data_IF_444326513954
#
_entry.id   IF_444326513954
#
_cell.length_a   1.000
_cell.length_b   1.000
_cell.length_c   1.000
_cell.angle_alpha   90.00
_cell.angle_beta   90.00
_cell.angle_gamma   90.00
#
_symmetry.space_group_name_H-M   'P 1'
#
loop_
_entity.id
_entity.type
_entity.pdbx_description
1 polymer ?
#
# COMPACT_ATOMS: atom_id res chain seq x y z
N UNK A 1 21.54 -16.91 -9.83
CA UNK A 1 20.67 -16.79 -8.93
C UNK A 1 19.70 -17.78 -7.60
N UNK A 2 20.16 -18.51 -6.91
CA UNK A 2 20.18 -18.49 -5.96
C UNK A 2 20.86 -17.99 -4.52
N UNK A 3 21.86 -17.40 -5.18
CA UNK A 3 22.98 -16.28 -4.53
C UNK A 3 22.65 -15.25 -4.53
N UNK A 4 21.90 -13.95 -5.47
CA UNK A 4 21.10 -13.35 -5.79
C UNK A 4 19.52 -13.25 -4.80
N UNK A 5 18.87 -14.44 -4.77
CA UNK A 5 17.78 -14.49 -4.13
C UNK A 5 18.20 -14.53 -2.62
N UNK A 6 19.70 -14.47 -2.08
CA UNK A 6 20.24 -14.69 -0.62
C UNK A 6 20.47 -13.20 -0.67
N UNK A 7 20.87 -12.65 -1.50
CA UNK A 7 21.23 -11.20 -0.95
C UNK A 7 19.96 -10.09 -0.81
N UNK A 8 18.86 -10.84 -1.83
CA UNK A 8 18.05 -10.30 -1.63
C UNK A 8 16.99 -10.23 -0.25
N UNK A 9 17.03 -11.12 0.21
CA UNK A 9 16.57 -11.35 1.37
C UNK A 9 17.17 -11.24 1.85
N UNK A 10 18.19 -10.86 2.53
CA UNK A 10 19.34 -10.37 3.72
C UNK A 10 19.37 -8.61 3.23
N UNK A 11 19.23 -8.36 1.92
CA UNK A 11 18.76 -6.42 1.70
C UNK A 11 17.15 -6.49 2.43
N UNK A 12 16.70 -7.35 2.34
CA UNK A 12 15.00 -6.86 2.59
C UNK A 12 14.91 -7.43 3.92
N UNK A 13 15.32 -8.40 4.43
CA UNK A 13 15.67 -8.30 6.34
C UNK A 13 15.99 -7.29 7.15
N UNK A 14 16.97 -6.45 6.11
CA UNK A 14 17.68 -4.93 6.65
C UNK A 14 17.04 -4.22 6.58
N UNK A 15 15.67 -4.16 5.52
CA UNK A 15 14.36 -2.96 5.74
C UNK A 15 13.50 -2.59 6.83
N UNK A 16 13.23 -4.39 6.91
CA UNK A 16 12.63 -4.33 8.07
C UNK A 16 12.65 -5.56 9.30
N UNK A 17 13.27 -4.49 10.08
CA UNK A 17 13.21 -5.51 12.05
C UNK A 17 13.89 -4.44 12.41
N UNK A 18 13.24 -3.27 13.13
CA UNK A 18 13.73 -3.29 14.57
C UNK A 18 12.47 -3.04 15.47
N UNK A 19 12.14 -4.01 16.69
CA UNK A 19 11.19 -4.11 17.52
C UNK A 19 10.76 -2.68 17.93
N UNK A 20 9.21 -2.10 17.69
CA UNK A 20 8.57 -1.29 18.41
C UNK A 20 7.47 -1.10 19.14
N UNK A 21 7.83 -1.36 20.18
CA UNK A 21 6.85 -0.58 21.12
C UNK A 21 5.12 -1.77 21.81
N UNK A 22 4.91 -1.34 23.09
CA UNK A 22 4.14 -1.89 24.00
C UNK A 22 2.90 -1.51 24.08
N UNK A 23 1.99 -2.28 24.33
CA UNK A 23 0.59 -3.29 24.39
C UNK A 23 -0.21 -2.29 23.56
N UNK A 24 -0.87 -0.69 24.52
CA UNK A 24 -1.46 0.18 24.03
C UNK A 24 -1.09 1.03 22.51
N UNK A 25 0.61 1.15 22.24
CA UNK A 25 1.10 1.72 21.24
C UNK A 25 1.17 0.37 20.37
N UNK A 26 1.18 -0.45 20.58
CA UNK A 26 1.42 -1.98 19.85
C UNK A 26 0.35 -1.81 18.74
N UNK A 27 -1.06 -1.64 19.28
CA UNK A 27 -2.04 -1.59 18.36
C UNK A 27 -1.51 -0.54 17.51
N UNK A 28 -2.32 0.55 17.62
CA UNK A 28 -1.90 1.57 16.49
C UNK A 28 -0.65 1.56 15.89
N UNK A 29 0.46 1.38 16.50
CA UNK A 29 1.80 1.09 15.75
C UNK A 29 1.46 -0.17 14.60
N UNK A 30 0.69 -1.00 15.19
CA UNK A 30 0.24 -2.45 13.82
C UNK A 30 -0.43 -1.77 12.63
N UNK A 31 -1.57 -1.00 13.38
CA UNK A 31 -2.19 -0.27 12.06
C UNK A 31 -1.71 0.42 10.88
N UNK A 32 -0.64 1.06 11.88
CA UNK A 32 0.08 2.39 10.91
C UNK A 32 1.18 1.76 10.22
N UNK A 33 1.75 0.73 10.48
CA UNK A 33 2.75 -0.03 9.50
C UNK A 33 2.39 -0.96 8.44
N UNK A 34 0.58 -0.90 8.80
CA UNK A 34 -0.27 -2.13 8.00
C UNK A 34 -0.61 -1.01 7.08
N UNK A 35 -0.77 0.33 7.20
CA UNK A 35 -1.52 1.36 6.47
C UNK A 35 0.06 1.50 5.19
N UNK A 36 1.29 1.42 5.72
CA UNK A 36 2.28 2.13 5.40
C UNK A 36 2.95 0.85 4.56
N UNK A 37 2.83 -0.17 4.41
CA UNK A 37 2.97 -1.27 3.77
C UNK A 37 1.70 -1.70 2.63
N UNK A 38 0.71 -1.52 3.03
CA UNK A 38 -0.14 -1.00 1.64
C UNK A 38 0.29 -0.10 0.53
N UNK A 39 0.37 1.21 1.38
CA UNK A 39 1.07 2.60 0.49
C UNK A 39 2.39 1.69 -0.71
N UNK A 40 3.50 1.25 0.62
CA UNK A 40 4.41 0.92 -0.30
C UNK A 40 4.30 -0.88 -1.26
N UNK A 41 3.58 -1.01 -1.13
CA UNK A 41 3.21 -2.15 -2.10
C UNK A 41 2.26 -1.54 -3.19
N UNK A 42 1.78 -0.86 -3.12
CA UNK A 42 1.02 0.38 -4.13
C UNK A 42 2.12 0.96 -4.70
N UNK A 43 3.02 1.20 -4.23
CA UNK A 43 3.85 2.05 -5.46
C UNK A 43 4.78 1.63 -6.02
N UNK A 44 5.30 -0.19 -5.46
CA UNK A 44 5.88 -1.20 -6.17
C UNK A 44 5.21 -1.52 -7.57
N UNK A 45 3.94 -1.86 -7.38
CA UNK A 45 3.08 -2.07 -8.64
C UNK A 45 2.81 -1.17 -9.59
N UNK A 46 2.64 -0.05 -9.07
CA UNK A 46 2.78 1.44 -9.52
C UNK A 46 4.18 1.36 -11.00
N UNK A 47 5.18 1.15 -9.93
CA UNK A 47 6.69 0.97 -10.23
C UNK A 47 7.01 0.51 -11.78
N UNK A 48 5.85 -0.91 -11.80
CA UNK A 48 5.86 -1.83 -12.69
C UNK A 48 4.63 -1.34 -13.89
N UNK A 49 3.80 -1.24 -13.56
CA UNK A 49 2.21 -0.32 -14.35
C UNK A 49 2.41 0.66 -15.52
N UNK A 50 3.69 1.67 -14.87
CA UNK A 50 3.84 3.18 -15.10
C UNK A 50 5.50 2.30 -15.96
N UNK A 51 6.20 1.57 -16.03
CA UNK A 51 7.56 1.33 -16.18
C UNK A 51 8.56 2.54 -16.07
N UNK A 52 8.49 2.78 -14.20
CA UNK A 52 9.34 3.48 -13.81
C UNK A 52 10.60 3.03 -13.71
N UNK A 53 12.28 3.38 -13.86
CA UNK A 53 13.01 3.00 -13.76
C UNK A 53 14.03 3.64 -12.38
N UNK A 54 13.12 4.68 -11.97
CA UNK A 54 13.53 5.69 -10.64
C UNK A 54 12.59 6.14 -9.68
N UNK A 55 12.49 6.03 -8.55
CA UNK A 55 11.82 6.36 -7.21
C UNK A 55 12.49 7.28 -6.01
N UNK A 56 12.43 8.14 -5.74
CA UNK A 56 13.26 8.97 -5.01
C UNK A 56 14.62 8.66 -5.09
N UNK A 57 15.13 9.30 -6.69
CA UNK A 57 16.56 8.93 -7.00
C UNK A 57 17.26 7.88 -6.59
N UNK A 58 16.60 6.47 -6.78
CA UNK A 58 17.20 5.26 -6.56
C UNK A 58 15.97 4.51 -7.17
N UNK A 59 17.39 3.53 -7.90
CA UNK A 59 16.10 2.44 -9.00
C UNK A 59 14.92 1.18 -8.26
N UNK A 60 14.31 1.55 -9.23
CA UNK A 60 13.10 0.99 -8.58
C UNK A 60 13.04 -0.70 -8.28
N UNK A 61 11.96 -1.31 -8.11
CA UNK A 61 12.56 -2.94 -7.73
C UNK A 61 12.43 -3.44 -9.00
N UNK A 62 11.44 -3.18 -9.67
CA UNK A 62 11.67 -3.85 -11.46
C UNK A 62 12.63 -3.28 -12.08
N UNK A 63 13.68 -1.95 -12.39
CA UNK A 63 14.74 -1.89 -12.94
C UNK A 63 15.63 -2.75 -12.06
N UNK A 64 15.72 -2.70 -11.15
CA UNK A 64 17.03 -3.49 -10.54
C UNK A 64 16.58 -4.73 -10.67
N UNK A 65 15.65 -5.49 -10.29
CA UNK A 65 15.59 -6.82 -10.75
C UNK A 65 14.80 -7.26 -12.27
N UNK A 66 13.08 -7.16 -11.92
CA UNK A 66 12.36 -7.86 -13.01
C UNK A 66 11.19 -7.39 -12.95
N UNK A 67 10.14 -6.98 -13.71
CA UNK A 67 8.86 -6.87 -13.52
C UNK A 67 8.38 -8.08 -12.18
N UNK A 68 8.16 -9.39 -12.65
CA UNK A 68 7.89 -10.86 -12.23
C UNK A 68 8.33 -10.68 -10.53
N UNK A 69 9.22 -10.01 -10.14
CA UNK A 69 9.92 -9.97 -9.06
C UNK A 69 9.15 -9.23 -8.27
N UNK A 70 8.83 -8.13 -8.82
CA UNK A 70 8.43 -6.90 -8.89
C UNK A 70 6.79 -6.61 -8.33
N UNK A 71 5.70 -7.60 -8.97
CA UNK A 71 4.73 -7.99 -9.10
C UNK A 71 4.66 -8.47 -7.78
N UNK A 72 5.40 -10.25 -7.60
CA UNK A 72 5.28 -11.01 -6.47
C UNK A 72 6.00 -10.09 -5.25
N UNK A 73 6.72 -8.98 -5.05
CA UNK A 73 6.93 -8.94 -4.05
C UNK A 73 5.90 -7.85 -3.66
N UNK A 74 5.03 -6.75 -4.57
CA UNK A 74 4.17 -6.03 -3.72
C UNK A 74 3.00 -6.97 -2.97
N UNK A 75 3.26 -7.73 -3.88
CA UNK A 75 1.91 -9.02 -3.72
C UNK A 75 2.26 -9.91 -1.86
N UNK A 76 3.59 -9.74 -1.87
CA UNK A 76 4.44 -10.26 -0.31
C UNK A 76 4.00 -9.21 0.86
N UNK A 77 4.25 -7.91 -0.14
CA UNK A 77 4.28 -6.82 1.09
C UNK A 77 2.73 -6.43 1.62
N UNK A 78 1.73 -6.79 0.56
CA UNK A 78 0.40 -6.50 1.28
C UNK A 78 -0.04 -7.94 1.75
N UNK A 79 0.13 -9.10 1.73
CA UNK A 79 0.26 -10.10 2.57
C UNK A 79 0.74 -10.10 4.21
N UNK A 80 1.51 -8.72 3.99
CA UNK A 80 2.18 -8.58 5.39
C UNK A 80 1.15 -7.81 6.21
N UNK A 81 0.62 -6.53 5.10
CA UNK A 81 -0.10 -5.82 6.36
C UNK A 81 -1.49 -6.49 6.50
N UNK A 82 -1.96 -6.87 5.68
CA UNK A 82 -3.07 -7.91 6.03
C UNK A 82 -2.68 -8.74 7.14
N UNK A 83 -1.97 -9.42 7.32
CA UNK A 83 -1.49 -10.16 8.56
C UNK A 83 -1.38 -9.57 9.90
N UNK A 84 -0.89 -7.73 10.23
CA UNK A 84 -0.69 -7.12 10.74
C UNK A 84 -2.06 -6.72 11.26
N UNK A 85 -2.73 -6.83 10.13
CA UNK A 85 -4.32 -5.82 10.35
C UNK A 85 -5.50 -6.41 11.22
N UNK A 86 -5.31 -8.05 10.39
CA UNK A 86 -5.77 -9.62 10.99
C UNK A 86 -5.66 -9.16 12.61
N UNK A 87 -4.25 -9.59 13.04
CA UNK A 87 -3.67 -9.94 14.42
C UNK A 87 -4.70 -8.70 15.39
N UNK A 88 -5.06 -7.94 15.00
CA UNK A 88 -5.55 -6.73 15.75
C UNK A 88 -7.28 -7.15 16.34
N UNK A 89 -7.68 -8.19 16.19
CA UNK A 89 -8.69 -8.77 15.72
C UNK A 89 -9.96 -7.72 16.23
N UNK A 90 -9.80 -6.51 15.41
CA UNK A 90 -11.03 -6.16 14.83
C UNK A 90 -11.98 -5.94 13.32
N UNK A 91 -12.87 -6.59 13.28
CA UNK A 91 -13.40 -6.32 11.83
C UNK A 91 -13.62 -5.24 11.29
N UNK A 92 -13.83 -4.16 11.94
CA UNK A 92 -14.19 -2.76 11.49
C UNK A 92 -12.73 -2.13 10.47
N UNK A 93 -11.16 -2.42 11.44
CA UNK A 93 -9.98 -2.40 10.69
C UNK A 93 -10.28 -3.15 9.77
N UNK A 94 -9.77 -4.32 9.37
CA UNK A 94 -10.10 -5.15 8.35
C UNK A 94 -11.35 -4.73 7.11
N UNK A 95 -12.25 -4.36 7.42
CA UNK A 95 -13.40 -3.96 6.64
C UNK A 95 -13.07 -2.19 6.01
N UNK A 96 -12.70 -1.08 6.93
CA UNK A 96 -12.07 -0.30 6.39
C UNK A 96 -11.03 -0.26 5.59
N UNK A 97 -9.53 -0.64 5.82
CA UNK A 97 -8.58 -1.33 5.10
C UNK A 97 -8.79 -2.00 3.57
N UNK A 98 -9.93 -2.78 3.75
CA UNK A 98 -10.15 -3.57 2.51
C UNK A 98 -11.11 -2.86 1.29
N UNK A 99 -11.74 -1.96 2.24
CA UNK A 99 -12.72 -1.10 1.09
C UNK A 99 -11.88 -0.25 0.60
N UNK A 100 -10.78 0.38 1.12
CA UNK A 100 -10.10 1.44 0.70
C UNK A 100 -8.89 0.68 0.05
N UNK A 101 -8.40 -0.33 -0.46
CA UNK A 101 -7.33 -1.03 -0.87
C UNK A 101 -8.56 -1.26 -2.53
N UNK A 102 -9.33 -2.09 -2.25
CA UNK A 102 -10.34 -1.57 -3.60
C UNK A 102 -10.59 -0.83 -4.21
N UNK A 103 -11.60 0.25 -3.21
CA UNK A 103 -11.54 1.88 -4.23
C UNK A 103 -10.03 2.46 -4.66
N UNK A 104 -8.88 2.06 -4.20
CA UNK A 104 -7.67 2.64 -4.84
C UNK A 104 -7.13 1.58 -6.09
N UNK A 105 -7.59 0.39 -6.40
CA UNK A 105 -7.25 -0.61 -7.55
C UNK A 105 -8.49 -0.33 -8.59
N UNK A 106 -9.85 0.35 -7.96
CA UNK A 106 -10.83 1.29 -9.01
C UNK A 106 -10.22 2.19 -9.52
N UNK A 107 -9.43 2.97 -8.73
CA UNK A 107 -8.66 4.03 -9.17
C UNK A 107 -8.05 4.35 -10.34
N UNK A 108 -7.06 2.80 -9.98
CA UNK A 108 -5.94 3.13 -11.04
C UNK A 108 -6.51 2.02 -12.30
N UNK A 109 -7.28 1.15 -11.96
CA UNK A 109 -7.89 0.33 -13.26
C UNK A 109 -8.69 1.63 -14.18
N UNK A 110 -9.07 2.92 -13.46
CA UNK A 110 -9.64 3.70 -14.42
C UNK A 110 -8.60 4.48 -15.11
N UNK A 111 -7.79 4.34 -14.18
CA UNK A 111 -6.48 5.58 -15.17
C UNK A 111 -5.80 4.40 -16.09
N UNK A 112 -5.30 3.00 -15.99
CA UNK A 112 -5.01 2.33 -16.94
C UNK A 112 -5.66 2.76 -18.09
N UNK A 113 -7.18 2.58 -18.02
CA UNK A 113 -8.20 1.80 -18.97
C UNK A 113 -8.34 3.91 -19.40
N UNK A 114 -7.83 4.76 -19.25
CA UNK A 114 -7.94 6.19 -19.72
C UNK A 114 -6.65 6.32 -20.31
N UNK A 115 -5.32 5.85 -19.97
CA UNK A 115 -4.13 6.63 -20.52
C UNK A 115 -4.13 6.68 -22.30
N UNK A 116 -3.55 7.58 -22.06
CA UNK A 116 -3.69 8.45 -23.47
C UNK A 116 -4.81 9.08 -24.42
N UNK A 117 -5.45 9.17 -23.27
CA UNK A 117 -7.05 9.96 -23.77
C UNK A 117 -7.01 11.29 -23.42
N UNK A 118 -6.34 11.74 -24.32
CA UNK A 118 -6.87 13.63 -24.72
C UNK A 118 -7.88 13.92 -24.76
N UNK A 119 -9.08 13.33 -24.43
CA UNK A 119 -10.20 13.85 -24.47
C UNK A 119 -11.22 13.45 -22.87
N UNK A 120 -9.84 13.43 -22.05
CA UNK A 120 -10.79 13.08 -20.42
C UNK A 120 -11.04 14.89 -19.93
N UNK A 121 -12.28 13.97 -19.55
CA UNK A 121 -13.51 15.48 -18.94
C UNK A 121 -12.24 15.64 -17.47
N UNK A 122 -12.43 17.13 -17.02
CA UNK A 122 -12.28 16.89 -15.80
C UNK A 122 -13.03 16.18 -14.40
N UNK A 123 -13.93 16.06 -15.00
CA UNK A 123 -14.77 14.86 -14.00
C UNK A 123 -13.61 13.85 -13.13
N UNK A 124 -14.19 13.19 -14.72
CA UNK A 124 -13.64 11.77 -14.81
C UNK A 124 -12.10 11.65 -14.11
N UNK A 125 -11.29 13.02 -14.18
CA UNK A 125 -9.66 13.44 -13.91
C UNK A 125 -9.96 12.91 -12.25
N UNK A 126 -10.87 13.67 -12.09
CA UNK A 126 -11.40 14.24 -10.20
C UNK A 126 -11.94 12.66 -9.73
N UNK A 127 -12.61 11.93 -10.30
CA UNK A 127 -13.01 10.75 -9.54
C UNK A 127 -11.92 9.95 -9.69
N UNK A 128 -10.83 9.77 -10.57
CA UNK A 128 -9.48 9.20 -10.45
C UNK A 128 -8.40 8.98 -9.76
N UNK A 129 -9.02 10.84 -9.35
CA UNK A 129 -7.69 10.91 -8.38
C UNK A 129 -8.12 10.48 -6.57
N UNK A 130 -9.53 11.34 -6.84
CA UNK A 130 -10.17 10.97 -5.55
C UNK A 130 -10.07 9.63 -5.07
N UNK A 131 -10.28 8.23 -6.02
CA UNK A 131 -10.45 6.81 -6.22
C UNK A 131 -8.59 6.00 -5.75
N UNK A 132 -7.46 7.12 -6.43
CA UNK A 132 -6.55 6.26 -6.17
C UNK A 132 -5.83 6.96 -4.88
N UNK A 133 -6.11 8.03 -5.02
CA UNK A 133 -5.28 8.97 -3.70
C UNK A 133 -6.04 9.30 -2.26
N UNK A 134 -6.96 10.43 -2.53
CA UNK A 134 -7.89 10.56 -1.79
C UNK A 134 -8.55 9.39 -0.82
N UNK A 135 -9.48 8.80 -1.50
CA UNK A 135 -9.62 7.31 -0.66
C UNK A 135 -9.14 6.61 0.39
N UNK A 136 -7.68 6.96 0.02
CA UNK A 136 -6.82 6.01 1.15
C UNK A 136 -6.36 7.02 1.98
N UNK A 137 -6.14 8.69 2.39
CA UNK A 137 -5.82 9.12 3.14
C UNK A 137 -7.03 9.54 4.23
N UNK A 138 -8.33 9.61 3.52
CA UNK A 138 -9.72 9.60 4.57
C UNK A 138 -9.81 8.45 5.07
N UNK A 139 -9.36 7.12 4.31
CA UNK A 139 -9.53 5.68 5.07
C UNK A 139 -7.96 5.74 6.42
N UNK A 140 -6.86 6.33 6.30
CA UNK A 140 -5.96 6.49 7.31
C UNK A 140 -6.36 6.94 8.70
N UNK A 141 -7.16 8.47 8.26
CA UNK A 141 -7.74 9.61 9.40
C UNK A 141 -9.11 8.55 9.74
N UNK A 142 -9.80 7.61 8.91
CA UNK A 142 -10.92 7.02 9.78
C UNK A 142 -10.56 5.90 10.63
N UNK A 143 -9.23 4.77 10.40
CA UNK A 143 -8.83 3.87 11.17
C UNK A 143 -7.93 4.25 12.26
N UNK A 144 -7.60 5.78 12.37
CA UNK A 144 -7.06 6.28 13.22
C UNK A 144 -7.93 6.58 14.38
N UNK A 145 -9.58 6.82 14.17
CA UNK A 145 -10.73 6.70 14.67
C UNK A 145 -10.66 5.62 15.55
N UNK A 146 -11.44 4.32 14.64
CA UNK A 146 -11.50 3.05 14.99
C UNK A 146 -10.13 2.18 15.80
N UNK A 147 -9.22 3.02 15.61
CA UNK A 147 -8.02 2.08 16.67
C UNK A 147 -8.15 2.84 17.87
N UNK A 148 -8.59 3.83 18.26
CA UNK A 148 -8.68 4.78 19.04
C UNK A 148 -9.91 4.17 19.96
N UNK A 149 -10.65 3.60 19.98
CA UNK A 149 -12.23 3.37 20.37
C UNK A 149 -12.73 4.70 21.07
N UNK A 150 -12.76 5.56 20.05
CA UNK A 150 -13.36 6.64 20.27
C UNK A 150 -14.68 6.64 18.88
N UNK A 151 -15.86 6.12 19.85
CA UNK A 151 -17.38 5.64 19.53
C UNK A 151 -17.23 6.96 18.80
N UNK A 152 -17.81 6.74 17.22
CA UNK A 152 -18.11 7.27 16.21
C UNK A 152 -18.44 8.76 16.68
N UNK A 153 -18.59 9.78 17.09
CA UNK A 153 -19.01 11.17 17.25
C UNK A 153 -18.09 12.12 16.72
N UNK A 154 -17.71 11.99 15.19
CA UNK A 154 -17.83 12.88 14.15
C UNK A 154 -18.45 13.20 12.91
#
# INVERSE_FOLDING_TARGET
QRREMRYFWLSFKAIFVKDIVTELRARQVKVATAVELIHIASLVHDDVIDKASVRHNRPTINAKWRDDVSVIFGDYVYSKALELISKCSNTALLSCMSEAMKTMCEGELIQVCQRGNVSLSKDSYLIMVKKKTASFFAACCHLGTIVSNRNSEV
#
